data_IF_431551652061
#
_entry.id   IF_431551652061
#
_cell.length_a   1.000
_cell.length_b   1.000
_cell.length_c   1.000
_cell.angle_alpha   90.00
_cell.angle_beta   90.00
_cell.angle_gamma   90.00
#
_symmetry.space_group_name_H-M   'P 1'
#
loop_
_entity.id
_entity.type
_entity.pdbx_description
1 polymer ?
#
# COMPACT_ATOMS: atom_id res chain seq x y z
N UNK A 1 13.69 15.38 0.52
CA UNK A 1 12.43 14.78 0.35
C UNK A 1 11.02 15.66 1.27
N UNK A 2 10.30 15.72 0.61
CA UNK A 2 9.08 16.45 1.37
C UNK A 2 7.78 15.66 1.76
N UNK A 3 7.56 15.40 2.58
CA UNK A 3 6.61 14.54 2.69
C UNK A 3 5.68 14.68 3.64
N UNK A 4 4.49 14.22 3.76
CA UNK A 4 3.06 14.52 4.49
C UNK A 4 2.67 13.30 5.46
N UNK A 5 1.93 13.39 6.79
CA UNK A 5 1.72 12.44 7.11
C UNK A 5 0.14 12.68 6.98
N UNK A 6 -0.90 11.04 6.46
CA UNK A 6 -2.15 10.94 6.08
C UNK A 6 -2.83 10.64 7.22
N UNK A 7 -4.07 10.66 6.87
CA UNK A 7 -5.02 10.95 8.13
C UNK A 7 -5.55 9.34 8.16
N UNK A 8 -5.33 8.65 9.07
CA UNK A 8 -5.66 6.66 9.11
C UNK A 8 -6.22 6.48 10.46
N UNK A 9 -6.89 5.51 10.42
CA UNK A 9 -7.55 4.61 11.56
C UNK A 9 -6.45 4.43 12.69
N UNK A 10 -6.44 4.42 13.47
CA UNK A 10 -5.58 4.23 15.08
C UNK A 10 -5.30 2.80 14.58
N UNK A 11 -4.25 2.59 14.94
CA UNK A 11 -2.81 1.38 14.72
C UNK A 11 -2.52 1.28 13.18
N UNK A 12 -2.92 2.27 12.24
CA UNK A 12 -2.03 2.25 11.55
C UNK A 12 -1.55 3.38 11.19
N UNK A 13 -0.40 3.53 10.87
CA UNK A 13 0.44 5.24 10.93
C UNK A 13 0.93 5.07 8.97
N UNK A 14 0.68 6.43 8.40
CA UNK A 14 0.71 6.50 6.89
C UNK A 14 1.68 7.80 6.44
N UNK A 15 2.63 7.78 5.65
CA UNK A 15 3.51 8.66 5.42
C UNK A 15 3.23 8.61 3.93
N UNK A 16 3.17 9.60 2.97
CA UNK A 16 3.12 9.87 1.45
C UNK A 16 4.86 10.77 1.65
N UNK A 17 5.47 10.53 0.81
CA UNK A 17 6.89 11.46 0.34
C UNK A 17 7.33 11.61 -1.15
N UNK A 18 7.42 12.48 -1.68
CA UNK A 18 7.96 12.31 -2.85
C UNK A 18 9.50 13.42 -3.08
N UNK A 19 10.45 12.88 -3.88
CA UNK A 19 12.11 13.52 -3.98
C UNK A 19 11.95 12.59 -5.26
N UNK A 20 12.29 13.74 -6.65
CA UNK A 20 12.58 12.97 -8.17
C UNK A 20 14.04 12.48 -7.99
N UNK A 21 15.03 13.41 -7.00
CA UNK A 21 16.31 12.99 -7.02
C UNK A 21 16.87 12.06 -6.23
N UNK A 22 15.88 11.03 -5.35
CA UNK A 22 16.30 9.95 -4.72
C UNK A 22 15.23 8.83 -5.45
N UNK A 23 16.67 7.75 -5.28
CA UNK A 23 16.18 6.13 -5.85
C UNK A 23 14.69 5.96 -4.94
N UNK A 24 13.49 5.10 -5.52
CA UNK A 24 12.66 4.73 -4.82
C UNK A 24 13.27 3.64 -3.44
N UNK A 25 14.08 2.91 -3.40
CA UNK A 25 14.53 2.38 -2.31
C UNK A 25 14.90 3.22 -0.72
N UNK A 26 15.87 4.30 -1.00
CA UNK A 26 15.95 4.99 -0.64
C UNK A 26 15.11 6.25 0.43
N UNK A 27 13.81 6.41 -0.68
CA UNK A 27 12.62 7.13 0.09
C UNK A 27 11.62 6.17 0.88
N UNK A 28 11.37 5.16 0.74
CA UNK A 28 10.67 4.26 1.22
C UNK A 28 11.48 3.91 2.71
N UNK A 29 12.97 3.96 2.53
CA UNK A 29 13.69 4.00 3.79
C UNK A 29 13.75 4.84 4.70
N UNK A 30 13.61 5.73 4.44
CA UNK A 30 13.51 7.55 5.10
C UNK A 30 11.89 7.22 5.66
N UNK A 31 10.95 7.39 4.54
CA UNK A 31 9.90 7.67 5.29
C UNK A 31 9.53 6.35 6.27
N UNK A 32 9.92 5.17 5.84
CA UNK A 32 9.27 4.35 7.13
C UNK A 32 10.46 4.40 8.32
N UNK A 33 11.65 5.45 8.06
CA UNK A 33 12.37 5.32 9.25
C UNK A 33 11.67 6.76 10.19
N UNK A 34 11.22 7.42 9.82
CA UNK A 34 10.18 8.70 9.91
C UNK A 34 9.40 8.16 10.66
N UNK A 35 8.99 7.57 10.10
CA UNK A 35 7.51 6.83 10.62
C UNK A 35 7.74 6.12 11.81
N UNK A 36 8.04 5.29 12.02
CA UNK A 36 8.73 4.07 13.21
C UNK A 36 9.30 5.38 14.25
N UNK A 37 10.46 6.28 13.91
CA UNK A 37 10.84 7.09 15.00
C UNK A 37 9.33 8.06 15.80
N UNK A 38 8.63 8.45 14.62
CA UNK A 38 7.50 9.08 14.82
C UNK A 38 6.47 8.31 16.09
N UNK A 39 6.01 6.96 15.49
CA UNK A 39 5.11 6.34 16.43
C UNK A 39 5.83 6.37 17.86
N UNK A 40 7.26 5.57 17.91
CA UNK A 40 7.71 4.89 19.12
C UNK A 40 8.37 6.81 20.10
N UNK A 41 8.03 7.67 19.60
CA UNK A 41 8.74 9.19 19.86
C UNK A 41 10.33 9.09 20.48
N UNK A 42 10.72 8.61 19.22
CA UNK A 42 12.22 8.24 19.07
C UNK A 42 12.72 9.49 18.00
N UNK A 43 14.14 9.63 18.23
CA UNK A 43 15.52 10.39 16.73
C UNK A 43 15.30 9.35 15.87
N UNK A 44 15.20 10.13 14.70
CA UNK A 44 15.04 9.18 13.60
C UNK A 44 16.51 8.62 13.52
N UNK A 45 17.78 8.36 14.20
CA UNK A 45 18.84 8.32 14.38
C UNK A 45 19.38 7.15 14.66
N UNK A 46 17.72 6.82 16.01
CA UNK A 46 18.32 5.56 16.37
C UNK A 46 17.45 4.60 16.00
N UNK A 47 16.59 4.57 14.86
CA UNK A 47 16.08 3.58 13.90
C UNK A 47 16.13 2.94 12.88
N UNK A 48 16.81 1.67 12.94
CA UNK A 48 17.63 1.05 11.60
C UNK A 48 16.55 0.36 11.06
N UNK A 49 16.15 1.26 9.37
CA UNK A 49 15.13 0.40 8.76
C UNK A 49 15.85 -0.55 8.03
N UNK A 50 15.82 -2.07 7.62
CA UNK A 50 16.26 -2.69 6.48
C UNK A 50 15.43 -3.85 5.88
N UNK A 51 15.99 -4.77 4.78
CA UNK A 51 14.69 -5.05 4.23
C UNK A 51 15.34 -6.44 4.08
N UNK A 52 14.55 -7.62 4.24
CA UNK A 52 14.28 -8.43 4.78
C UNK A 52 16.06 -9.36 3.85
N UNK A 53 16.73 -10.78 3.97
CA UNK A 53 16.83 -11.38 2.88
C UNK A 53 15.93 -12.07 2.24
N UNK A 54 15.90 -12.47 1.15
CA UNK A 54 14.75 -13.00 0.05
C UNK A 54 15.18 -14.42 0.57
N UNK A 55 14.31 -14.86 1.42
CA UNK A 55 14.02 -16.30 1.58
C UNK A 55 14.38 -17.16 0.71
N UNK A 56 13.82 -17.38 -0.95
CA UNK A 56 13.75 -17.67 -1.50
C UNK A 56 13.73 -17.09 -2.87
N UNK A 57 14.10 -17.83 -4.42
CA UNK A 57 13.24 -16.67 -5.40
C UNK A 57 11.91 -16.28 -5.78
N UNK A 58 11.80 -15.34 -6.03
CA UNK A 58 10.18 -14.79 -5.86
C UNK A 58 9.92 -14.18 -4.99
N UNK A 59 10.46 -14.41 -3.81
CA UNK A 59 10.12 -13.87 -2.49
C UNK A 59 10.01 -12.19 -2.69
N UNK A 60 8.94 -11.37 -2.36
CA UNK A 60 8.69 -9.91 -2.44
C UNK A 60 9.45 -9.36 -1.00
N UNK A 61 10.77 -9.40 -0.32
CA UNK A 61 11.48 -8.31 0.52
C UNK A 61 10.92 -7.53 1.38
N UNK A 62 10.61 -7.78 2.01
CA UNK A 62 10.32 -6.32 3.07
C UNK A 62 10.63 -5.36 3.55
N UNK A 63 10.35 -4.48 4.37
CA UNK A 63 11.25 -3.82 5.27
C UNK A 63 10.94 -4.14 7.06
N UNK A 64 11.57 -4.14 7.54
CA UNK A 64 11.67 -4.08 8.93
C UNK A 64 12.63 -3.24 9.63
N UNK A 65 11.92 -2.99 11.15
CA UNK A 65 12.88 -2.04 11.42
C UNK A 65 13.54 -2.04 13.03
N UNK A 66 14.28 -1.79 13.46
CA UNK A 66 15.31 -2.18 14.70
C UNK A 66 15.16 -1.43 15.29
N UNK A 67 15.65 -1.24 16.60
CA UNK A 67 16.21 -0.26 17.95
C UNK A 67 16.84 -0.48 18.83
N UNK A 68 18.14 -0.31 18.80
CA UNK A 68 19.24 -1.13 19.96
C UNK A 68 19.51 -2.48 19.71
N UNK A 69 19.21 -2.55 18.06
CA UNK A 69 19.56 -4.08 17.76
C UNK A 69 18.45 -5.29 17.47
N UNK A 70 17.37 -4.72 18.25
CA UNK A 70 16.14 -5.03 18.29
C UNK A 70 15.14 -5.03 17.26
N UNK A 71 14.48 -6.23 16.71
CA UNK A 71 13.30 -5.88 15.97
C UNK A 71 12.00 -5.45 16.23
N UNK A 72 11.58 -4.76 15.90
CA UNK A 72 10.39 -4.15 16.23
C UNK A 72 8.98 -5.18 15.54
N UNK A 73 8.00 -5.32 16.68
CA UNK A 73 6.83 -6.37 15.57
C UNK A 73 6.22 -5.20 15.02
N UNK A 74 6.48 -5.11 14.00
CA UNK A 74 5.53 -3.94 13.15
C UNK A 74 5.86 -4.23 11.49
N UNK A 75 4.14 -4.63 11.07
CA UNK A 75 4.87 -4.70 9.83
C UNK A 75 4.72 -2.55 8.98
N UNK A 76 5.30 -3.10 7.85
CA UNK A 76 6.22 -2.08 7.04
C UNK A 76 5.74 -2.27 5.55
N UNK A 77 4.71 -1.13 4.99
CA UNK A 77 4.35 -1.59 3.70
C UNK A 77 4.66 -0.37 2.94
N UNK A 78 4.71 -0.47 1.55
CA UNK A 78 5.43 0.55 0.95
C UNK A 78 4.62 0.56 -0.95
N UNK A 79 4.36 1.82 -1.20
CA UNK A 79 3.35 1.09 -2.98
C UNK A 79 4.39 2.85 -3.05
N UNK A 80 5.11 2.81 -4.65
CA UNK A 80 5.68 3.80 -5.47
C UNK A 80 5.47 3.57 -6.39
N UNK A 81 4.92 5.25 -7.48
CA UNK A 81 4.77 5.43 -8.83
C UNK A 81 5.55 6.44 -8.98
N UNK A 82 6.68 6.22 -9.73
CA UNK A 82 7.08 7.69 -10.14
C UNK A 82 8.21 8.09 -9.02
N UNK A 83 8.38 9.22 -9.02
CA UNK A 83 9.01 9.92 -7.99
C UNK A 83 8.77 10.16 -6.26
N UNK A 84 6.84 9.77 -6.30
CA UNK A 84 6.30 9.19 -4.63
C UNK A 84 6.23 8.10 -4.34
N UNK A 85 6.62 7.97 -3.02
CA UNK A 85 6.10 6.62 -2.45
C UNK A 85 5.34 6.87 -0.71
N UNK A 86 4.59 6.03 -0.84
CA UNK A 86 3.75 6.24 0.32
C UNK A 86 3.96 4.61 0.95
N UNK A 87 3.66 4.81 2.27
CA UNK A 87 4.67 4.33 3.62
C UNK A 87 3.74 3.61 4.29
N UNK A 88 3.44 2.65 4.74
CA UNK A 88 2.30 2.31 5.99
C UNK A 88 2.42 1.29 6.80
N UNK A 89 2.85 1.75 7.99
CA UNK A 89 3.00 0.95 9.26
C UNK A 89 1.85 0.76 10.14
N UNK A 90 2.16 -0.35 10.98
CA UNK A 90 0.62 -1.02 11.97
C UNK A 90 1.84 -2.00 12.86
N UNK A 91 0.99 -1.65 14.09
CA UNK A 91 1.34 -2.74 15.30
C UNK A 91 0.40 -3.73 16.01
N UNK A 92 -0.93 -3.89 14.70
CA UNK A 92 -2.14 -4.64 14.75
C UNK A 92 -1.76 -5.81 13.73
N UNK A 93 -2.47 -6.85 14.22
CA UNK A 93 -2.39 -7.86 13.58
C UNK A 93 -3.54 -7.81 12.21
N UNK A 94 -3.11 -6.88 11.01
CA UNK A 94 -3.99 -6.21 10.02
C UNK A 94 -2.79 -7.31 8.57
N UNK A 95 -3.66 -7.08 7.92
CA UNK A 95 -2.54 -6.94 6.46
C UNK A 95 -3.17 -5.90 6.35
N UNK A 96 -2.12 -5.06 5.02
CA UNK A 96 -2.43 -3.64 4.73
C UNK A 96 -1.80 -3.96 3.20
N UNK A 97 -2.22 -3.46 2.54
CA UNK A 97 -1.98 -3.16 0.85
C UNK A 97 -2.59 -1.58 0.59
N UNK A 98 -1.34 -0.91 -0.51
CA UNK A 98 -1.45 0.13 -0.84
C UNK A 98 -1.49 0.08 -2.48
N UNK A 99 -1.84 1.44 -2.82
CA UNK A 99 -1.43 1.35 -4.21
C UNK A 99 -1.65 3.44 -4.54
N UNK A 100 -0.42 3.76 -5.55
CA UNK A 100 -0.22 4.78 -5.99
C UNK A 100 -0.65 5.11 -6.97
N UNK A 101 -0.93 6.64 -7.47
CA UNK A 101 -0.80 6.74 -8.89
C UNK A 101 -1.42 8.18 -9.29
N UNK A 102 -0.62 9.22 -10.37
CA UNK A 102 -1.46 10.57 -10.64
C UNK A 102 -2.44 9.98 -11.51
N UNK A 103 -3.20 11.61 -11.57
CA UNK A 103 -4.55 11.55 -11.84
C UNK A 103 -3.62 11.69 -14.19
N UNK A 104 -2.43 11.19 -14.13
CA UNK A 104 -1.93 11.46 -15.68
C UNK A 104 -1.49 10.20 -15.91
N UNK A 105 -2.53 8.66 -16.20
CA UNK A 105 -1.67 7.43 -16.31
C UNK A 105 -1.44 7.66 -17.94
N UNK A 106 -0.27 6.90 -18.39
CA UNK A 106 -0.21 6.77 -20.03
C UNK A 106 -0.67 5.95 -20.71
N UNK A 107 -0.93 5.92 -21.99
CA UNK A 107 -2.04 5.44 -22.77
C UNK A 107 -1.93 3.63 -22.74
N UNK A 108 -0.65 3.39 -22.05
CA UNK A 108 -0.44 1.65 -21.71
C UNK A 108 -1.66 1.23 -20.67
N UNK A 109 -1.17 2.02 -19.17
CA UNK A 109 -1.68 2.46 -18.42
C UNK A 109 -2.74 2.10 -18.38
N UNK A 110 -3.41 2.86 -19.18
CA UNK A 110 -5.31 3.21 -19.30
C UNK A 110 -5.48 1.96 -19.87
N UNK A 111 -4.97 1.35 -20.79
CA UNK A 111 -5.07 0.28 -21.37
C UNK A 111 -5.59 -1.39 -20.23
N UNK A 112 -4.18 -1.14 -19.57
CA UNK A 112 -4.34 -1.99 -18.44
C UNK A 112 -5.76 -1.77 -17.80
N UNK A 113 -5.56 -0.62 -16.92
CA UNK A 113 -6.71 -0.35 -16.36
C UNK A 113 -8.48 -0.77 -17.23
N UNK A 114 -8.44 -0.84 -18.10
CA UNK A 114 -10.24 -0.63 -18.90
C UNK A 114 -9.83 -2.36 -18.81
N UNK A 115 -9.43 -2.96 -19.04
CA UNK A 115 -9.22 -4.68 -19.60
C UNK A 115 -9.49 -5.41 -18.37
N UNK A 116 -9.04 -5.09 -17.44
CA UNK A 116 -9.52 -5.42 -15.54
C UNK A 116 -11.00 -4.80 -15.08
N UNK A 117 -11.27 -3.42 -15.48
CA UNK A 117 -12.06 -2.51 -14.70
C UNK A 117 -13.39 -3.21 -14.90
N UNK A 118 -13.70 -3.58 -15.75
CA UNK A 118 -15.00 -3.58 -16.51
C UNK A 118 -16.48 -3.00 -16.30
N UNK A 119 -15.37 -1.47 -15.94
CA UNK A 119 -16.85 -0.48 -15.70
C UNK A 119 -17.31 -0.34 -16.93
N UNK A 120 -19.07 0.61 -16.83
CA UNK A 120 -19.75 0.60 -17.26
C UNK A 120 -19.63 1.80 -18.40
N UNK A 121 -18.66 2.82 -18.39
CA UNK A 121 -17.86 3.81 -18.58
C UNK A 121 -15.89 4.30 -18.33
N UNK A 122 -15.92 3.43 -19.35
CA UNK A 122 -14.52 2.67 -19.52
C UNK A 122 -13.79 4.23 -20.14
N UNK A 123 -14.26 5.56 -20.88
CA UNK A 123 -14.10 6.95 -21.03
C UNK A 123 -13.68 7.42 -20.10
N UNK A 124 -13.90 7.04 -18.83
CA UNK A 124 -13.61 8.21 -17.39
C UNK A 124 -12.65 7.71 -16.95
N UNK A 125 -11.63 8.28 -17.11
CA UNK A 125 -10.00 8.38 -16.53
C UNK A 125 -10.16 8.29 -14.86
N UNK A 126 -10.65 9.80 -14.65
CA UNK A 126 -10.73 9.69 -13.09
C UNK A 126 -11.51 8.45 -12.35
N UNK A 127 -12.16 7.83 -12.92
CA UNK A 127 -13.13 6.61 -12.76
C UNK A 127 -12.41 5.64 -12.39
N UNK A 128 -11.53 5.67 -13.70
CA UNK A 128 -10.76 4.09 -14.04
C UNK A 128 -9.47 3.91 -12.85
N UNK A 129 -9.29 5.39 -12.76
CA UNK A 129 -7.80 5.14 -11.64
C UNK A 129 -8.75 5.13 -10.09
N UNK A 130 -9.72 5.50 -10.05
CA UNK A 130 -10.06 5.65 -8.58
C UNK A 130 -10.91 3.81 -8.82
N UNK A 131 -11.15 3.36 -9.20
CA UNK A 131 -11.15 1.81 -9.18
C UNK A 131 -10.06 1.01 -9.23
N UNK A 132 -9.07 1.29 -10.06
CA UNK A 132 -8.21 0.80 -10.28
C UNK A 132 -7.08 0.62 -8.90
N UNK A 133 -6.73 1.84 -8.45
CA UNK A 133 -5.76 2.11 -7.13
C UNK A 133 -6.78 1.05 -6.01
N UNK A 134 -7.97 1.40 -5.56
CA UNK A 134 -8.61 0.49 -4.68
C UNK A 134 -8.48 -1.04 -5.63
N UNK A 135 -8.66 -1.95 -6.19
CA UNK A 135 -8.29 -3.21 -6.83
C UNK A 135 -7.05 -3.46 -6.26
N UNK A 136 -5.85 -2.25 -6.75
CA UNK A 136 -4.56 -2.81 -6.64
C UNK A 136 -4.35 -2.72 -5.09
N UNK A 137 -4.81 -1.77 -3.96
CA UNK A 137 -4.39 -2.26 -2.64
C UNK A 137 -5.25 -3.51 -2.06
N UNK A 138 -6.56 -3.71 -2.69
CA UNK A 138 -7.04 -5.06 -2.04
C UNK A 138 -6.27 -5.99 -2.30
N UNK A 139 -5.44 -6.28 -3.74
CA UNK A 139 -4.45 -7.81 -3.97
C UNK A 139 -3.59 -7.09 -2.87
N UNK A 140 -2.62 -6.05 -2.73
CA UNK A 140 -1.80 -6.47 -2.32
C UNK A 140 -2.10 -6.66 -1.01
N UNK A 141 -3.04 -6.24 -0.05
CA UNK A 141 -3.37 -6.37 1.60
C UNK A 141 -3.60 -8.35 1.60
N UNK A 142 -4.30 -8.51 -0.36
CA UNK A 142 -4.71 -9.96 -0.06
C UNK A 142 -2.66 -10.93 0.48
N UNK A 143 -1.91 -10.41 -0.34
CA UNK A 143 -0.39 -10.80 0.25
C UNK A 143 -0.12 -11.99 -1.26
N UNK A 144 -0.94 -12.58 -1.62
CA UNK A 144 -0.49 -13.93 -2.69
C UNK A 144 0.06 -13.38 -3.84
N UNK A 145 0.25 -11.65 -4.17
CA UNK A 145 1.09 -11.10 -5.09
C UNK A 145 0.62 -11.53 -6.78
N UNK A 146 1.06 -12.18 -7.82
CA UNK A 146 0.56 -12.17 -8.91
C UNK A 146 -0.80 -13.03 -8.93
N UNK A 147 -0.45 -13.99 -8.55
CA UNK A 147 -1.49 -15.38 -8.14
C UNK A 147 -3.00 -14.61 -7.95
N UNK A 148 -3.65 -13.63 -7.31
CA UNK A 148 -4.17 -13.04 -7.79
C UNK A 148 -4.92 -12.00 -8.62
N UNK A 149 -5.33 -12.70 -9.66
CA UNK A 149 -5.38 -11.50 -10.88
C UNK A 149 -6.36 -10.45 -10.40
N UNK A 150 -6.26 -9.05 -11.02
CA UNK A 150 -7.01 -8.02 -10.58
C UNK A 150 -9.05 -7.86 -11.04
N UNK A 151 -9.07 -9.06 -12.30
CA UNK A 151 -10.63 -8.89 -12.42
C UNK A 151 -11.66 -10.23 -11.27
N UNK A 152 -10.70 -10.85 -10.57
CA UNK A 152 -11.37 -11.72 -9.07
C UNK A 152 -11.36 -10.73 -7.84
N UNK A 153 -10.71 -9.23 -7.86
CA UNK A 153 -11.26 -8.35 -6.31
C UNK A 153 -12.73 -8.11 -6.75
N UNK A 154 -13.52 -8.09 -6.04
CA UNK A 154 -14.85 -6.81 -6.20
C UNK A 154 -15.23 -5.90 -5.10
N UNK A 155 -15.31 -4.90 -5.53
CA UNK A 155 -15.73 -3.79 -4.54
C UNK A 155 -17.11 -4.04 -4.38
N UNK A 156 -17.54 -3.45 -3.44
CA UNK A 156 -18.91 -2.69 -2.80
C UNK A 156 -19.40 -1.65 -3.89
N UNK A 157 -21.05 -1.21 -4.15
CA UNK A 157 -21.32 -0.10 -4.86
C UNK A 157 -20.62 1.34 -4.02
N UNK A 158 -19.92 0.86 -3.31
CA UNK A 158 -19.24 2.67 -2.27
C UNK A 158 -17.79 2.29 -2.54
N UNK A 159 -17.27 1.24 -3.12
CA UNK A 159 -15.74 1.29 -2.90
C UNK A 159 -15.08 1.62 -2.15
N UNK A 160 -15.26 1.55 -0.54
CA UNK A 160 -15.41 1.25 0.46
C UNK A 160 -15.13 0.02 1.19
N UNK A 161 -15.30 -1.29 0.61
CA UNK A 161 -14.99 -2.29 0.80
C UNK A 161 -14.69 -2.98 -0.34
N UNK A 162 -13.43 -3.74 -0.62
CA UNK A 162 -13.21 -5.62 -1.24
C UNK A 162 -12.85 -6.76 -0.47
N UNK A 163 -13.17 -7.21 -1.68
CA UNK A 163 -13.06 -9.05 -1.14
C UNK A 163 -11.81 -9.75 -2.42
N UNK A 164 -11.30 -11.09 -2.27
CA UNK A 164 -10.75 -11.42 -3.13
C UNK A 164 -12.43 -12.63 -2.61
N UNK A 165 -13.38 -13.62 -3.33
CA UNK A 165 -14.03 -14.23 -3.79
C UNK A 165 -13.70 -15.60 -2.48
N UNK A 166 -12.64 -16.16 -2.39
CA UNK A 166 -12.21 -17.29 -2.07
C UNK A 166 -11.62 -17.33 -0.44
N UNK A 167 -11.49 -16.02 -0.08
CA UNK A 167 -10.90 -15.50 1.54
C UNK A 167 -12.18 -14.67 2.43
N UNK A 168 -12.56 -15.04 3.03
CA UNK A 168 -13.02 -14.51 4.44
C UNK A 168 -13.01 -12.85 4.70
N UNK A 169 -11.59 -12.49 4.13
CA UNK A 169 -11.03 -10.87 4.58
C UNK A 169 -12.48 -10.22 3.86
N UNK A 170 -12.44 -9.23 4.37
CA UNK A 170 -13.48 -8.01 4.27
C UNK A 170 -12.86 -7.21 4.26
N UNK A 171 -11.81 -6.32 2.71
CA UNK A 171 -10.99 -4.89 3.51
C UNK A 171 -11.57 -3.59 3.27
N UNK A 172 -11.74 -2.95 4.26
CA UNK A 172 -11.42 -1.79 4.27
C UNK A 172 -10.83 -0.97 3.85
N UNK A 173 -11.33 -0.28 2.42
CA UNK A 173 -10.69 0.69 1.91
C UNK A 173 -10.61 2.27 2.13
N UNK A 174 -9.65 2.62 1.87
CA UNK A 174 -9.86 4.15 2.33
C UNK A 174 -8.77 5.32 1.44
N UNK A 175 -9.71 6.16 1.11
CA UNK A 175 -8.84 7.03 -0.26
C UNK A 175 -7.86 8.23 0.92
N UNK A 176 -6.64 8.19 0.62
CA UNK A 176 -5.94 8.80 1.35
C UNK A 176 -5.07 9.89 0.36
N UNK A 177 -5.45 10.28 -0.94
CA UNK A 177 -5.19 11.04 -1.92
C UNK A 177 -4.76 12.87 -1.55
N UNK A 178 -3.91 12.90 -1.85
CA UNK A 178 -2.86 14.00 -1.37
C UNK A 178 -2.12 14.50 -2.45
N UNK A 179 -1.54 15.73 -2.47
CA UNK A 179 -1.11 16.77 -3.20
C UNK A 179 -0.71 15.81 -4.84
N UNK A 180 -1.74 15.32 -5.30
CA UNK A 180 -2.32 15.39 -6.59
C UNK A 180 -1.85 13.87 -6.72
N UNK A 181 -1.54 13.04 -5.98
CA UNK A 181 -1.68 11.64 -5.90
C UNK A 181 -2.73 11.03 -5.66
N UNK A 182 -3.38 9.86 -6.00
CA UNK A 182 -4.23 9.27 -5.66
C UNK A 182 -3.95 8.37 -5.00
N UNK A 183 -4.00 7.68 -3.73
CA UNK A 183 -3.61 6.89 -2.97
C UNK A 183 -4.48 6.24 -2.02
N UNK A 184 -4.23 4.96 -2.12
CA UNK A 184 -5.15 4.09 -1.71
C UNK A 184 -5.07 3.01 -0.78
N UNK A 185 -5.49 2.86 0.56
CA UNK A 185 -4.96 2.03 1.48
C UNK A 185 -6.31 0.95 1.69
N UNK A 186 -5.70 -0.43 1.62
CA UNK A 186 -6.61 -1.30 1.98
C UNK A 186 -6.07 -2.01 3.05
N UNK A 187 -7.43 -2.69 4.10
CA UNK A 187 -6.44 -3.15 5.58
C UNK A 187 -7.91 -4.02 5.48
N UNK A 188 -7.51 -5.33 6.57
CA UNK A 188 -8.24 -6.05 7.19
C UNK A 188 -7.54 -7.33 8.62
N UNK A 189 -8.33 -7.78 9.12
CA UNK A 189 -7.83 -8.55 10.02
C UNK A 189 -6.78 -9.35 9.52
N UNK A 190 -5.47 -9.82 9.46
CA UNK A 190 -4.43 -10.89 8.84
C UNK A 190 -5.00 -12.33 9.66
N UNK A 191 -6.05 -12.79 10.19
CA UNK A 191 -6.02 -14.14 10.25
C UNK A 191 -7.33 -14.12 9.31
N UNK A 192 -8.72 -13.39 8.92
CA UNK A 192 -9.20 -13.51 8.11
C UNK A 192 -8.63 -13.47 6.62
N UNK A 193 -7.72 -12.62 5.96
CA UNK A 193 -7.25 -12.71 4.83
C UNK A 193 -6.34 -13.81 4.60
N UNK A 194 -5.89 -14.77 5.74
CA UNK A 194 -5.47 -16.40 5.45
C UNK A 194 -6.19 -17.37 5.24
N UNK A 195 -7.75 -17.01 5.67
CA UNK A 195 -8.40 -18.10 5.74
C UNK A 195 -9.66 -18.15 4.77
N UNK A 196 -9.11 -19.42 4.14
CA UNK A 196 -10.29 -19.84 2.85
C UNK A 196 -11.63 -19.44 3.44
N UNK A 197 -12.81 -19.11 2.60
CA UNK A 197 -14.42 -19.49 2.57
C UNK A 197 -14.51 -21.10 2.39
#
# INVERSE_FOLDING_TARGET
MKSVVLETPDGIDVRLGWDPSMSEHDRKRVLAKELVAAKLKLDPKDVRVEREAPAQFGFHTQLFASVDGKELSLQIRNASFRAATVVALTDRPYTIGLDIRDLHPDDATIHEMQRHSHLFDETNILNLIDHWTRVQAVREADGRGARVVPDVVKLDATRQRGWVPDRRAQYTILDLSRDGFVVTLAFADAEDARTPV
#
